data_IF_827415958001
#
_entry.id   IF_827415958001
#
_cell.length_a   1.000
_cell.length_b   1.000
_cell.length_c   1.000
_cell.angle_alpha   90.00
_cell.angle_beta   90.00
_cell.angle_gamma   90.00
#
_symmetry.space_group_name_H-M   'P 1'
#
loop_
_entity.id
_entity.type
_entity.pdbx_description
1 polymer ?
#
# COMPACT_ATOMS: atom_id res chain seq x y z
N UNK A 1 13.28 9.79 -8.14
CA UNK A 1 12.54 10.20 -7.16
C UNK A 1 12.62 8.50 -5.92
N UNK A 2 12.01 7.76 -6.61
CA UNK A 2 12.50 6.32 -5.39
C UNK A 2 13.80 5.77 -4.85
N UNK A 3 14.80 6.11 -6.35
CA UNK A 3 16.23 6.18 -5.24
C UNK A 3 16.63 6.92 -4.74
N UNK A 4 16.25 7.82 -4.54
CA UNK A 4 16.55 9.25 -3.26
C UNK A 4 15.92 8.69 -2.48
N UNK A 5 14.49 8.35 -2.42
CA UNK A 5 13.77 8.14 -1.43
C UNK A 5 14.47 7.15 -0.48
N UNK A 6 14.92 5.52 -1.05
CA UNK A 6 15.65 4.56 -0.54
C UNK A 6 16.92 4.94 0.19
N UNK A 7 17.79 5.78 -0.80
CA UNK A 7 19.00 6.24 -0.16
C UNK A 7 18.44 6.74 1.16
N UNK A 8 17.23 7.62 1.55
CA UNK A 8 16.89 8.62 2.63
C UNK A 8 16.24 7.47 3.56
N UNK A 9 15.60 6.41 3.47
CA UNK A 9 15.12 5.44 4.66
C UNK A 9 16.50 4.67 4.81
N UNK A 10 17.82 4.33 4.21
CA UNK A 10 18.34 3.65 4.65
C UNK A 10 19.50 4.47 5.61
N UNK A 11 19.75 5.61 5.53
CA UNK A 11 20.30 6.68 6.17
C UNK A 11 19.70 6.68 7.87
N UNK A 12 17.98 6.32 7.58
CA UNK A 12 17.24 6.46 9.20
C UNK A 12 16.95 7.95 9.47
N UNK A 13 16.77 8.95 8.06
CA UNK A 13 16.39 10.09 8.44
C UNK A 13 14.94 10.00 8.33
N UNK A 14 14.02 10.95 9.41
CA UNK A 14 12.53 10.97 9.09
C UNK A 14 12.67 12.05 8.60
N UNK A 15 11.15 11.98 7.77
CA UNK A 15 10.84 13.05 6.47
C UNK A 15 10.48 14.30 6.56
N UNK A 16 9.90 15.55 5.61
CA UNK A 16 9.66 15.46 4.58
C UNK A 16 11.93 15.20 4.06
N UNK A 17 12.09 15.23 2.86
CA UNK A 17 12.98 14.80 2.26
C UNK A 17 13.19 15.88 0.90
N UNK A 18 13.86 16.52 1.03
CA UNK A 18 14.15 17.59 -0.54
C UNK A 18 15.01 16.31 -1.49
N UNK A 19 14.48 16.72 -2.61
CA UNK A 19 15.39 15.47 -4.02
C UNK A 19 15.52 16.96 -5.39
N UNK A 20 16.47 16.90 -5.62
CA UNK A 20 16.29 17.40 -6.88
C UNK A 20 16.17 16.20 -8.32
N UNK A 21 15.82 16.61 -8.74
CA UNK A 21 15.33 15.66 -10.46
C UNK A 21 14.50 16.57 -11.79
N UNK A 22 15.75 16.79 -12.76
CA UNK A 22 15.61 17.32 -14.02
C UNK A 22 15.32 18.74 -13.36
N UNK A 23 16.22 19.50 -12.81
CA UNK A 23 15.70 20.82 -12.88
C UNK A 23 14.85 20.88 -11.73
N UNK A 24 13.64 20.28 -11.17
CA UNK A 24 12.71 20.07 -10.57
C UNK A 24 12.92 20.08 -9.57
N UNK A 25 12.66 20.80 -8.09
CA UNK A 25 12.44 20.16 -6.17
C UNK A 25 11.53 20.03 -5.94
N UNK A 26 11.73 18.50 -5.43
CA UNK A 26 10.80 17.79 -4.87
C UNK A 26 10.82 17.29 -3.50
N UNK A 27 9.69 17.61 -2.74
CA UNK A 27 10.12 17.63 -1.32
C UNK A 27 8.67 15.94 -1.36
N UNK A 28 9.39 15.08 -0.63
CA UNK A 28 8.99 13.85 -0.67
C UNK A 28 8.61 13.30 0.97
N UNK A 29 7.42 13.09 1.09
CA UNK A 29 6.56 12.93 2.29
C UNK A 29 6.27 11.28 2.15
N UNK A 30 7.32 10.58 2.89
CA UNK A 30 7.12 8.83 3.00
C UNK A 30 5.38 8.56 3.62
N UNK A 31 4.53 8.06 2.96
CA UNK A 31 3.79 7.28 3.46
C UNK A 31 4.16 6.10 4.70
N UNK A 32 3.93 6.20 5.51
CA UNK A 32 4.09 4.94 6.34
C UNK A 32 2.51 4.33 6.97
N UNK A 33 3.05 3.25 6.61
CA UNK A 33 1.58 2.10 7.00
C UNK A 33 1.78 2.42 9.33
N UNK A 34 0.82 3.18 9.72
CA UNK A 34 0.71 3.35 11.09
C UNK A 34 0.31 2.08 11.68
N UNK A 35 -0.30 1.46 11.07
CA UNK A 35 -0.48 -0.21 11.32
C UNK A 35 0.42 -0.96 12.11
N UNK A 36 0.72 -1.30 13.38
CA UNK A 36 0.79 -2.01 13.81
C UNK A 36 2.66 -2.45 14.07
N UNK A 37 3.27 -2.44 15.28
CA UNK A 37 4.44 -3.14 15.48
C UNK A 37 4.50 -4.84 15.15
N UNK A 38 4.06 -5.38 14.12
CA UNK A 38 5.29 -6.81 13.80
C UNK A 38 6.31 -6.41 13.16
N UNK A 39 7.09 -7.01 13.84
CA UNK A 39 8.40 -7.32 13.91
C UNK A 39 8.96 -7.90 12.49
N UNK A 40 9.59 -6.62 11.61
CA UNK A 40 9.76 -7.48 10.22
C UNK A 40 10.36 -8.41 10.30
N UNK A 41 9.47 -9.88 9.90
CA UNK A 41 10.93 -10.84 9.49
C UNK A 41 12.23 -10.45 8.32
N UNK A 42 12.86 -10.45 8.43
CA UNK A 42 14.20 -10.31 8.24
C UNK A 42 14.21 -10.10 6.09
N UNK A 43 13.22 -10.75 5.89
CA UNK A 43 13.10 -10.99 4.18
C UNK A 43 11.85 -9.83 3.63
N UNK A 44 10.83 -9.20 4.91
CA UNK A 44 9.96 -8.29 4.40
C UNK A 44 10.03 -7.08 4.65
N UNK A 45 11.15 -6.48 4.74
CA UNK A 45 11.83 -5.43 4.96
C UNK A 45 12.51 -4.73 3.83
N UNK A 46 13.22 -5.75 2.49
CA UNK A 46 13.42 -5.41 1.39
C UNK A 46 12.15 -5.09 0.60
N UNK A 47 11.08 -6.09 0.64
CA UNK A 47 10.17 -6.32 -0.03
C UNK A 47 8.89 -4.85 0.39
N UNK A 48 8.94 -4.31 1.60
CA UNK A 48 8.24 -3.39 1.98
C UNK A 48 8.83 -2.38 1.25
N UNK A 49 10.14 -1.94 1.45
CA UNK A 49 11.13 -1.65 1.15
C UNK A 49 11.15 -0.48 -0.74
N UNK A 50 10.70 -2.02 -1.02
CA UNK A 50 10.33 -1.67 -2.49
C UNK A 50 8.90 -1.48 -2.91
N UNK A 51 8.15 -1.77 -1.83
CA UNK A 51 6.59 -1.50 -1.86
C UNK A 51 6.25 -0.05 -1.26
N UNK A 52 7.05 1.25 -0.67
CA UNK A 52 6.63 2.22 0.19
C UNK A 52 6.30 3.02 -1.08
N UNK A 53 5.07 3.76 -0.48
CA UNK A 53 4.41 4.83 -1.14
C UNK A 53 5.04 6.17 -1.01
N UNK A 54 5.26 7.20 -1.49
CA UNK A 54 5.32 8.66 -1.27
C UNK A 54 4.49 9.04 -2.22
N UNK A 55 4.29 10.68 -1.38
CA UNK A 55 3.67 11.59 -2.15
C UNK A 55 5.23 12.72 -2.23
N UNK A 56 5.03 12.37 -3.85
CA UNK A 56 5.94 13.64 -4.45
C UNK A 56 5.22 15.24 -4.42
N UNK A 57 5.51 16.14 -3.56
CA UNK A 57 5.40 17.40 -4.10
C UNK A 57 5.96 18.82 -5.16
N UNK A 58 5.82 18.98 -5.71
CA UNK A 58 6.98 20.06 -6.46
C UNK A 58 7.31 21.42 -5.84
N UNK A 59 7.82 21.35 -4.79
CA UNK A 59 7.90 22.30 -4.16
C UNK A 59 8.88 21.95 -3.60
N UNK A 60 10.07 23.11 -2.75
CA UNK A 60 10.93 23.26 -1.51
C UNK A 60 9.72 23.01 -0.24
N UNK A 61 9.71 22.14 0.64
CA UNK A 61 9.16 22.10 1.55
C UNK A 61 9.90 22.89 3.08
N UNK A 62 10.89 23.10 2.73
CA UNK A 62 12.31 23.43 3.92
C UNK A 62 11.70 24.88 4.58
N UNK A 63 11.06 25.70 4.11
CA UNK A 63 10.49 27.03 4.54
C UNK A 63 9.21 26.87 4.89
N UNK A 64 8.60 25.78 4.51
CA UNK A 64 6.96 25.95 4.68
C UNK A 64 6.67 26.19 6.37
N UNK A 65 5.16 27.04 6.41
CA UNK A 65 4.48 27.31 7.92
C UNK A 65 4.45 25.32 7.82
N UNK A 66 4.77 25.30 9.44
CA UNK A 66 4.00 24.14 10.27
C UNK A 66 2.86 23.79 10.37
N UNK A 67 2.21 24.46 9.60
CA UNK A 67 -0.04 24.20 9.55
C UNK A 67 0.30 23.23 8.21
N UNK A 68 0.84 23.74 7.11
CA UNK A 68 1.12 23.62 5.52
C UNK A 68 2.06 22.03 5.73
N UNK A 69 2.66 21.51 6.48
CA UNK A 69 3.49 20.17 6.76
C UNK A 69 3.06 19.28 7.81
N UNK A 70 1.69 20.12 8.86
CA UNK A 70 1.00 19.34 9.42
C UNK A 70 -0.43 18.45 8.42
N UNK A 71 -1.08 19.80 7.39
CA UNK A 71 -1.79 18.87 6.76
C UNK A 71 -1.33 17.98 5.81
N UNK A 72 -0.27 18.00 5.16
CA UNK A 72 0.48 17.13 4.18
C UNK A 72 0.77 15.72 4.89
N UNK A 73 0.70 16.15 6.71
CA UNK A 73 1.08 14.80 7.21
C UNK A 73 -0.04 14.04 6.96
N UNK A 74 -1.24 14.75 7.79
CA UNK A 74 -2.40 14.33 7.59
C UNK A 74 -3.14 13.41 6.17
N UNK A 75 -2.64 14.22 5.32
CA UNK A 75 -2.84 13.82 3.35
C UNK A 75 -2.55 12.34 3.52
N UNK A 76 -1.41 12.11 4.11
CA UNK A 76 -0.03 11.20 4.18
C UNK A 76 -0.66 10.07 4.67
N UNK A 77 -1.00 10.24 6.39
CA UNK A 77 -1.87 9.23 7.06
C UNK A 77 -2.66 8.33 6.73
N UNK A 78 -3.48 9.61 5.41
CA UNK A 78 -5.38 9.37 5.11
C UNK A 78 -4.51 8.39 3.62
N UNK A 79 -4.08 7.99 2.86
CA UNK A 79 -3.51 7.49 2.30
C UNK A 79 -2.70 6.02 2.52
N UNK A 80 -2.00 6.28 3.65
CA UNK A 80 -1.93 5.05 4.53
C UNK A 80 -3.18 4.15 4.79
N UNK A 81 -4.48 4.43 5.19
CA UNK A 81 -5.48 4.15 5.58
C UNK A 81 -6.23 3.17 4.98
N UNK A 82 -6.45 4.44 3.88
CA UNK A 82 -7.07 3.91 2.81
C UNK A 82 -6.16 2.55 1.99
N UNK A 83 -4.81 2.83 1.82
CA UNK A 83 -3.88 1.49 1.29
C UNK A 83 -3.96 0.08 2.23
N UNK A 84 -4.35 0.57 3.43
CA UNK A 84 -4.36 -0.92 4.32
C UNK A 84 -5.82 -1.68 4.31
N UNK A 85 -6.94 -0.51 4.17
CA UNK A 85 -7.92 -1.24 3.36
C UNK A 85 -7.75 -2.07 2.73
N UNK A 86 -7.57 -0.92 1.51
CA UNK A 86 -7.85 -2.02 -0.55
C UNK A 86 -6.50 -3.21 -0.08
N UNK A 87 -5.43 -3.34 0.42
CA UNK A 87 -4.88 -4.50 0.51
C UNK A 87 -5.16 -5.38 1.71
N UNK A 88 -5.75 -4.95 2.90
CA UNK A 88 -6.78 -5.98 3.05
C UNK A 88 -8.06 -6.79 1.99
N UNK A 89 -8.52 -5.87 1.57
CA UNK A 89 -9.52 -6.99 0.82
C UNK A 89 -8.92 -7.13 -0.37
N UNK A 90 -8.24 -6.76 -0.90
CA UNK A 90 -7.12 -7.54 -1.64
C UNK A 90 -6.54 -9.09 -1.63
N UNK A 91 -6.12 -9.15 -0.02
CA UNK A 91 -5.95 -10.07 0.62
C UNK A 91 -7.19 -11.43 0.69
N UNK A 92 -8.05 -10.69 1.66
CA UNK A 92 -8.94 -11.79 1.14
C UNK A 92 -9.68 -11.94 -0.05
N UNK A 93 -9.80 -11.43 -1.07
CA UNK A 93 -9.93 -11.80 -2.28
C UNK A 93 -8.86 -12.69 -3.00
N UNK A 94 -7.58 -12.56 -2.62
CA UNK A 94 -6.79 -13.50 -2.85
C UNK A 94 -6.92 -14.90 -2.81
N UNK A 95 -7.17 -14.86 -1.48
CA UNK A 95 -7.23 -16.12 -0.44
C UNK A 95 -8.74 -17.04 -0.72
N UNK A 96 -9.87 -15.81 -1.13
CA UNK A 96 -11.33 -16.75 -1.52
C UNK A 96 -10.78 -17.24 -3.36
N UNK A 97 -10.26 -16.96 -4.32
CA UNK A 97 -9.50 -17.20 -5.18
C UNK A 97 -8.91 -18.54 -4.84
N UNK A 98 -7.76 -18.51 -4.58
CA UNK A 98 -7.40 -19.56 -4.44
C UNK A 98 -8.15 -20.85 -3.79
N UNK A 99 -8.42 -20.64 -2.73
CA UNK A 99 -10.11 -21.97 -2.27
C UNK A 99 -10.39 -22.40 -3.50
N UNK A 100 -11.39 -21.08 -4.52
CA UNK A 100 -12.25 -22.10 -5.20
C UNK A 100 -11.16 -22.68 -6.17
N UNK A 101 -9.55 -22.01 -6.50
CA UNK A 101 -8.88 -23.06 -7.15
C UNK A 101 -8.54 -24.36 -6.98
N UNK A 102 -8.49 -24.46 -5.88
CA UNK A 102 -7.92 -25.67 -4.65
C UNK A 102 -9.57 -26.67 -5.19
N UNK A 103 -10.68 -25.70 -5.08
CA UNK A 103 -11.55 -27.15 -5.27
C UNK A 103 -12.00 -27.60 -6.72
N UNK A 104 -11.26 -26.74 -7.43
CA UNK A 104 -10.96 -26.79 -9.20
C UNK A 104 -10.19 -28.27 -9.28
N UNK A 105 -8.79 -28.23 -8.51
CA UNK A 105 -7.56 -28.86 -8.83
C UNK A 105 -7.93 -29.93 -7.97
N UNK A 106 -8.88 -29.94 -6.82
CA UNK A 106 -9.29 -31.50 -6.13
C UNK A 106 -9.95 -32.16 -7.12
N UNK A 107 -10.88 -31.64 -8.12
CA UNK A 107 -12.00 -32.52 -8.90
C UNK A 107 -13.46 -32.34 -7.91
N UNK A 108 -13.19 -31.50 -7.39
CA UNK A 108 -14.27 -30.98 -6.77
C UNK A 108 -15.73 -31.20 -7.35
N UNK A 109 -16.78 -31.88 -6.93
CA UNK A 109 -18.46 -31.94 -7.89
C UNK A 109 -18.57 -30.58 -7.92
N UNK A 110 -19.35 -30.05 -9.61
CA UNK A 110 -19.76 -28.93 -10.05
C UNK A 110 -20.60 -28.13 -9.26
N UNK A 111 -21.45 -28.50 -8.43
CA UNK A 111 -22.25 -28.16 -7.45
C UNK A 111 -21.65 -27.31 -5.99
N UNK A 112 -20.68 -27.84 -5.85
CA UNK A 112 -19.94 -27.76 -5.06
C UNK A 112 -18.61 -25.84 -5.16
N UNK A 113 -18.18 -26.28 -6.45
CA UNK A 113 -17.44 -25.08 -7.38
C UNK A 113 -18.69 -24.26 -7.36
N UNK A 114 -19.39 -24.05 -7.92
CA UNK A 114 -21.00 -23.58 -7.90
C UNK A 114 -21.20 -22.91 -7.08
N UNK A 115 -21.45 -23.58 -5.84
CA UNK A 115 -22.06 -22.90 -4.14
C UNK A 115 -20.75 -21.69 -3.86
N UNK A 116 -19.09 -22.82 -4.06
CA UNK A 116 -18.19 -21.81 -3.50
C UNK A 116 -18.37 -20.10 -4.27
N UNK A 117 -18.47 -19.99 -5.42
CA UNK A 117 -18.25 -19.59 -6.17
C UNK A 117 -19.45 -17.97 -6.01
N UNK A 118 -20.64 -18.42 -6.06
CA UNK A 118 -21.66 -17.90 -5.39
C UNK A 118 -21.39 -17.04 -3.84
N UNK A 119 -20.69 -17.38 -3.01
CA UNK A 119 -20.40 -17.08 -2.24
C UNK A 119 -19.20 -16.12 -2.19
N UNK A 120 -18.60 -16.23 -3.08
CA UNK A 120 -16.93 -15.57 -2.94
C UNK A 120 -17.16 -14.01 -3.94
N UNK A 121 -18.63 -14.48 -4.65
CA UNK A 121 -19.02 -13.68 -6.08
C UNK A 121 -18.62 -11.68 -5.55
N UNK A 122 -19.52 -11.24 -4.27
CA UNK A 122 -19.59 -9.44 -3.72
C UNK A 122 -17.87 -9.40 -3.32
N UNK A 123 -17.13 -10.38 -3.12
CA UNK A 123 -15.94 -9.85 -3.05
C UNK A 123 -15.30 -10.14 -4.15
N UNK A 124 -14.88 -10.85 -5.19
CA UNK A 124 -14.11 -11.69 -6.22
C UNK A 124 -14.53 -10.40 -7.76
N UNK A 125 -15.60 -9.69 -7.43
CA UNK A 125 -16.78 -9.11 -8.31
C UNK A 125 -17.22 -7.86 -7.78
N UNK A 126 -16.77 -7.25 -7.33
CA UNK A 126 -17.32 -5.92 -6.28
C UNK A 126 -17.88 -5.27 -7.98
N UNK A 127 -19.66 -4.90 -7.34
CA UNK A 127 -20.11 -3.94 -8.37
C UNK A 127 -20.73 -4.99 -9.46
N UNK A 128 -20.47 -6.10 -9.33
CA UNK A 128 -21.64 -6.66 -10.52
C UNK A 128 -22.70 -7.41 -9.67
N UNK A 129 -23.21 -6.82 -8.46
CA UNK A 129 -24.39 -7.78 -7.88
C UNK A 129 -25.02 -6.90 -7.24
N UNK A 130 -25.26 -5.61 -7.52
CA UNK A 130 -26.57 -4.60 -7.52
C UNK A 130 -27.40 -4.10 -8.86
#
# INVERSE_FOLDING_TARGET
>A
LAGHHLAATRTGRRGPYRAAVAGSTYSLFPIRNAGRGAVPAARDVRESVLSDWLLAVEADASDWPAARLDLLQGVTQLIAVERDRRDAARTVRRRLAQEVLELVQAGAAPAEIAARLRVAAPVLLPGLGA
#
